data_IF_674477354564
#
_entry.id   IF_674477354564
#
_cell.length_a   1.000
_cell.length_b   1.000
_cell.length_c   1.000
_cell.angle_alpha   90.00
_cell.angle_beta   90.00
_cell.angle_gamma   90.00
#
_symmetry.space_group_name_H-M   'P 1'
#
loop_
_entity.id
_entity.type
_entity.pdbx_description
1 polymer ?
#
# COMPACT_ATOMS: atom_id res chain seq x y z
N UNK A 1 -10.19 -14.41 11.92
CA UNK A 1 -8.74 -14.06 11.36
C UNK A 1 -8.01 -13.35 12.49
N UNK A 2 -6.91 -13.74 13.14
CA UNK A 2 -6.02 -12.83 14.35
C UNK A 2 -5.25 -11.68 13.97
N UNK A 3 -5.80 -10.78 13.66
CA UNK A 3 -4.62 -9.60 13.06
C UNK A 3 -4.12 -8.95 14.25
N UNK A 4 -2.84 -8.55 14.53
CA UNK A 4 -1.66 -8.45 15.53
C UNK A 4 -1.01 -7.39 15.66
N UNK A 5 -1.18 -6.28 15.88
CA UNK A 5 -0.58 -4.84 16.06
C UNK A 5 1.20 -4.98 16.05
N UNK A 6 1.68 -4.42 14.79
CA UNK A 6 3.10 -4.57 14.47
C UNK A 6 3.89 -3.28 14.10
N UNK A 7 5.06 -3.32 14.46
CA UNK A 7 5.64 -2.18 13.87
C UNK A 7 7.29 -2.44 13.54
N UNK A 8 7.58 -1.83 12.21
CA UNK A 8 8.94 -2.45 11.98
C UNK A 8 9.85 -1.07 11.57
N UNK A 9 10.45 -0.79 12.54
CA UNK A 9 11.42 -0.03 12.68
C UNK A 9 12.76 -0.27 11.96
N UNK A 10 13.24 0.79 10.78
CA UNK A 10 14.56 0.62 9.99
C UNK A 10 15.50 1.69 10.53
N UNK A 11 16.60 1.83 9.87
CA UNK A 11 17.46 2.89 10.34
C UNK A 11 17.09 4.12 10.33
N UNK A 12 17.62 5.05 11.59
CA UNK A 12 17.77 6.19 12.12
C UNK A 12 17.81 7.40 10.86
N UNK A 13 17.55 8.34 10.52
CA UNK A 13 18.35 9.44 9.56
C UNK A 13 19.75 10.01 10.24
N UNK A 14 20.39 9.66 9.50
CA UNK A 14 21.57 10.33 9.61
C UNK A 14 21.78 11.87 9.46
N UNK A 15 22.37 12.36 8.42
CA UNK A 15 22.66 13.39 7.71
C UNK A 15 21.30 13.81 6.25
N UNK A 16 19.91 13.12 6.48
CA UNK A 16 18.92 13.83 5.41
C UNK A 16 19.28 12.94 4.08
N UNK A 17 20.23 12.52 3.84
CA UNK A 17 20.59 11.98 2.26
C UNK A 17 20.39 10.81 2.36
N UNK A 18 20.89 9.67 3.68
CA UNK A 18 20.79 8.43 3.21
C UNK A 18 19.66 7.53 4.26
N UNK A 19 19.00 8.48 3.96
CA UNK A 19 17.11 7.99 4.33
C UNK A 19 16.52 6.64 4.02
N UNK A 20 16.23 5.87 4.84
CA UNK A 20 15.56 4.60 4.45
C UNK A 20 14.03 5.43 4.15
N UNK A 21 13.17 5.04 3.43
CA UNK A 21 11.37 5.59 2.76
C UNK A 21 10.55 4.27 2.32
N UNK A 22 9.86 3.94 2.89
CA UNK A 22 8.68 3.41 1.46
C UNK A 22 7.62 4.52 1.55
N UNK A 23 7.43 4.70 -0.25
CA UNK A 23 7.12 5.90 -0.24
C UNK A 23 5.47 5.28 -0.68
N UNK A 24 4.88 4.30 -0.33
CA UNK A 24 3.47 3.88 -0.07
C UNK A 24 3.26 4.38 0.77
N UNK A 25 1.89 5.09 1.03
CA UNK A 25 1.07 5.23 1.79
C UNK A 25 0.30 4.08 3.13
N UNK A 26 0.39 3.61 2.21
CA UNK A 26 0.10 2.16 2.74
C UNK A 26 0.66 0.96 2.89
N UNK A 27 0.90 -0.33 3.13
CA UNK A 27 1.74 -1.32 2.59
C UNK A 27 1.04 -2.56 1.87
N UNK A 28 -0.12 -1.90 1.79
CA UNK A 28 -1.37 -2.77 1.37
C UNK A 28 -2.33 -1.62 0.54
N UNK A 29 -2.52 -1.32 -0.63
CA UNK A 29 -3.65 -0.98 -1.38
C UNK A 29 -3.68 -1.11 -2.48
N UNK A 30 -4.82 -0.67 -3.05
CA UNK A 30 -5.35 -1.09 -4.44
C UNK A 30 -4.84 0.60 -5.46
N UNK A 31 -3.88 -0.35 -6.71
CA UNK A 31 -4.22 0.99 -7.69
C UNK A 31 -5.37 1.45 -8.35
N UNK A 32 -5.08 2.54 -8.75
CA UNK A 32 -5.94 3.28 -9.50
C UNK A 32 -5.35 3.35 -10.56
N UNK A 33 -6.57 3.61 -12.13
CA UNK A 33 -5.93 3.75 -13.45
C UNK A 33 -7.07 5.01 -14.11
N UNK A 34 -6.52 6.15 -14.59
CA UNK A 34 -7.44 6.56 -15.94
C UNK A 34 -7.44 5.83 -17.16
N UNK A 35 -8.61 5.63 -17.71
CA UNK A 35 -8.47 4.69 -18.28
C UNK A 35 -9.27 5.40 -19.64
N UNK A 36 -8.70 5.01 -21.20
CA UNK A 36 -8.71 5.33 -22.30
C UNK A 36 -10.44 6.41 -22.64
N UNK A 37 -11.57 6.14 -21.95
CA UNK A 37 -12.93 6.10 -21.95
C UNK A 37 -12.80 7.30 -21.19
N UNK A 38 -11.61 7.89 -20.54
CA UNK A 38 -12.43 8.88 -19.18
C UNK A 38 -13.14 8.44 -18.29
N UNK A 39 -13.36 7.11 -17.91
CA UNK A 39 -13.53 6.22 -16.53
C UNK A 39 -11.91 6.53 -15.91
N UNK A 40 -12.37 5.87 -14.57
CA UNK A 40 -11.34 5.61 -13.05
C UNK A 40 -11.97 4.38 -13.31
N UNK A 41 -10.99 3.14 -13.48
CA UNK A 41 -10.47 2.13 -12.92
C UNK A 41 -9.79 1.47 -11.43
N UNK A 42 -10.51 1.46 -10.83
CA UNK A 42 -9.62 0.85 -8.74
C UNK A 42 -9.72 1.86 -7.92
N UNK A 43 -9.08 2.00 -7.35
CA UNK A 43 -9.28 3.58 -5.93
C UNK A 43 -8.28 4.76 -6.89
N UNK A 44 -9.36 5.36 -6.94
CA UNK A 44 -9.29 7.36 -7.47
C UNK A 44 -8.14 7.85 -6.54
N UNK A 45 -8.04 7.56 -5.26
CA UNK A 45 -7.06 7.85 -4.43
C UNK A 45 -5.72 7.34 -4.65
N UNK A 46 -5.53 6.80 -5.36
CA UNK A 46 -4.15 6.27 -5.73
C UNK A 46 -3.57 6.28 -7.18
N UNK A 47 -4.40 7.34 -8.16
CA UNK A 47 -3.94 7.46 -9.44
C UNK A 47 -2.65 7.79 -9.67
N UNK A 48 -2.58 8.81 -8.89
CA UNK A 48 -0.89 9.53 -9.07
C UNK A 48 0.20 8.45 -8.96
N UNK A 49 -0.13 8.15 -7.48
CA UNK A 49 0.88 7.05 -6.91
C UNK A 49 0.94 5.52 -8.18
N UNK A 50 0.14 4.82 -8.88
CA UNK A 50 -0.17 3.89 -9.48
C UNK A 50 0.68 4.31 -10.55
N UNK A 51 0.67 5.66 -11.03
CA UNK A 51 1.74 6.43 -12.40
C UNK A 51 2.78 6.15 -12.24
N UNK A 52 3.25 6.84 -10.83
CA UNK A 52 4.38 6.63 -10.55
C UNK A 52 4.96 4.65 -10.83
N UNK A 53 4.63 3.74 -10.03
CA UNK A 53 4.61 2.48 -9.95
C UNK A 53 4.68 2.17 -11.86
N UNK A 54 4.04 2.28 -12.12
CA UNK A 54 3.89 2.27 -13.52
C UNK A 54 5.61 2.69 -14.46
N UNK A 55 5.98 4.04 -14.45
CA UNK A 55 6.78 4.84 -14.54
C UNK A 55 8.02 3.58 -13.99
N UNK A 56 7.85 4.10 -13.05
CA UNK A 56 9.25 2.81 -12.18
C UNK A 56 9.48 1.16 -13.26
N UNK A 57 8.70 1.18 -13.96
CA UNK A 57 8.85 -0.83 -14.54
C UNK A 57 7.58 -1.35 -14.01
N UNK A 58 7.15 -1.31 -13.05
CA UNK A 58 5.54 -1.98 -12.87
C UNK A 58 4.64 -1.76 -13.97
N UNK A 59 4.35 -3.46 -14.32
CA UNK A 59 3.12 -3.64 -15.41
C UNK A 59 2.05 -3.59 -14.91
N UNK A 60 0.64 -2.61 -15.17
CA UNK A 60 -0.89 -2.54 -14.79
C UNK A 60 -1.54 -3.79 -14.97
N UNK A 61 -2.02 -4.12 -14.61
CA UNK A 61 -3.03 -4.73 -14.77
C UNK A 61 -4.45 -4.93 -15.31
N UNK A 62 -4.84 -3.51 -14.65
CA UNK A 62 -6.14 -2.98 -15.39
C UNK A 62 -7.32 -3.56 -14.86
N UNK A 63 -7.31 -4.09 -13.36
CA UNK A 63 -8.30 -4.66 -12.33
C UNK A 63 -8.64 -3.50 -11.31
N UNK A 64 -9.97 -3.89 -11.09
CA UNK A 64 -10.51 -2.79 -10.07
C UNK A 64 -10.15 -2.97 -8.61
N UNK A 65 -9.01 -4.10 -8.17
CA UNK A 65 -8.44 -4.54 -6.98
C UNK A 65 -7.06 -4.98 -7.10
N UNK A 66 -6.37 -4.32 -7.89
CA UNK A 66 -4.93 -4.95 -8.31
C UNK A 66 -4.39 -4.49 -6.92
N UNK A 67 -3.63 -4.87 -6.32
CA UNK A 67 -2.59 -4.67 -4.87
C UNK A 67 -0.95 -3.60 -5.45
N UNK A 68 -0.62 -3.01 -5.36
CA UNK A 68 0.56 -1.77 -5.55
C UNK A 68 1.57 -2.72 -5.06
N UNK A 69 2.50 -2.30 -6.13
CA UNK A 69 3.63 -2.89 -5.35
C UNK A 69 4.30 -1.91 -4.32
N UNK A 70 5.58 -2.16 -3.37
CA UNK A 70 6.15 -1.63 -2.81
C UNK A 70 7.08 -0.66 -3.23
N UNK A 71 7.18 0.50 -3.50
CA UNK A 71 8.18 1.11 -3.54
C UNK A 71 9.20 1.56 -2.42
N UNK A 72 10.61 0.96 -2.34
CA UNK A 72 11.50 1.28 -0.87
C UNK A 72 12.42 1.85 -1.27
N UNK A 73 12.80 2.55 -0.66
CA UNK A 73 14.05 3.32 -0.85
C UNK A 73 14.95 3.22 0.49
N UNK A 74 15.95 2.66 0.30
CA UNK A 74 17.18 2.40 1.03
C UNK A 74 18.42 3.07 0.73
N UNK A 75 18.91 3.99 1.80
CA UNK A 75 20.33 4.04 2.12
C UNK A 75 20.25 5.55 0.77
N UNK A 76 19.64 6.34 1.10
CA UNK A 76 19.45 7.09 0.06
C UNK A 76 19.18 7.11 -1.49
N UNK A 77 19.44 5.67 -1.68
CA UNK A 77 19.38 5.45 -2.94
C UNK A 77 17.92 5.73 -3.58
N UNK A 78 18.11 5.38 -5.34
CA UNK A 78 16.62 5.66 -6.26
C UNK A 78 15.83 4.36 -5.57
N UNK A 79 14.74 4.40 -5.52
CA UNK A 79 13.82 3.76 -4.51
C UNK A 79 13.68 2.40 -6.48
N UNK A 80 13.16 1.06 -5.26
CA UNK A 80 13.06 -0.24 -5.80
C UNK A 80 12.14 -0.77 -6.31
N UNK A 81 11.09 -1.15 -7.35
CA UNK A 81 9.60 -2.00 -6.83
C UNK A 81 9.59 -3.40 -6.43
N UNK A 82 9.01 -3.51 -5.61
CA UNK A 82 8.54 -4.99 -5.22
C UNK A 82 7.36 -5.42 -5.03
N UNK A 83 7.06 -6.75 -5.50
CA UNK A 83 5.24 -7.04 -5.50
C UNK A 83 5.91 -7.95 -4.04
N UNK A 84 4.24 -7.21 -3.67
CA UNK A 84 4.11 -8.66 -2.24
C UNK A 84 3.59 -10.01 -2.96
N UNK A 85 4.33 -10.44 -2.73
CA UNK A 85 3.58 -12.04 -2.75
C UNK A 85 2.43 -12.48 -2.27
N UNK A 86 1.29 -12.95 -3.38
CA UNK A 86 -0.08 -12.66 -3.54
C UNK A 86 -0.79 -13.40 -1.70
N UNK A 87 -0.08 -14.60 -1.55
CA UNK A 87 -0.60 -15.36 -0.91
C UNK A 87 0.12 -14.54 0.48
N UNK A 88 0.61 -13.50 0.82
CA UNK A 88 0.44 -12.98 2.07
C UNK A 88 -0.67 -11.49 2.47
N UNK A 89 -1.31 -11.39 1.07
CA UNK A 89 -2.10 -10.49 0.82
C UNK A 89 -3.52 -10.54 1.39
N UNK A 90 -4.37 -10.96 2.44
CA UNK A 90 -5.16 -11.50 2.73
C UNK A 90 -6.24 -10.22 2.71
N UNK A 91 -7.31 -11.14 1.69
CA UNK A 91 -8.74 -10.38 1.33
C UNK A 91 -9.93 -10.74 1.93
N UNK A 92 -10.94 -10.02 1.89
CA UNK A 92 -12.10 -10.42 2.41
C UNK A 92 -13.15 -9.58 0.88
N UNK A 93 -14.12 -10.92 0.78
CA UNK A 93 -15.09 -10.66 -0.08
C UNK A 93 -16.02 -9.90 0.66
N UNK A 94 -16.64 -8.95 0.28
CA UNK A 94 -18.22 -8.14 0.92
C UNK A 94 -19.38 -9.15 0.60
N UNK A 95 -20.23 -9.15 1.74
CA UNK A 95 -21.67 -10.34 1.09
C UNK A 95 -22.68 -9.42 2.27
N UNK A 96 -23.67 -9.35 1.98
CA UNK A 96 -24.55 -8.98 3.31
C UNK A 96 -25.48 -9.98 3.85
N UNK A 97 -25.59 -9.76 4.86
CA UNK A 97 -26.03 -10.73 5.70
C UNK A 97 -27.82 -11.37 5.28
N UNK A 98 -28.62 -10.66 4.51
CA UNK A 98 -29.92 -10.73 3.94
C UNK A 98 -30.21 -10.45 2.59
N UNK A 99 -28.71 -9.60 1.92
CA UNK A 99 -29.37 -9.62 0.39
C UNK A 99 -27.83 -10.46 -0.45
N UNK A 100 -28.56 -11.47 -0.76
CA UNK A 100 -27.72 -12.42 -1.89
C UNK A 100 -26.65 -11.52 -3.21
N UNK A 101 -27.67 -11.09 -3.20
CA UNK A 101 -27.23 -10.08 -4.79
C UNK A 101 -26.03 -8.75 -4.73
N UNK A 102 -25.95 -8.78 -3.14
CA UNK A 102 -24.73 -7.93 -2.53
C UNK A 102 -23.21 -8.64 -3.22
N UNK A 103 -22.88 -9.71 -3.03
CA UNK A 103 -21.62 -10.47 -3.57
C UNK A 103 -21.77 -10.28 -5.06
N UNK A 104 -22.86 -10.23 -5.92
CA UNK A 104 -23.12 -9.93 -7.46
C UNK A 104 -22.17 -8.49 -7.75
N UNK A 105 -21.59 -7.50 -7.00
CA UNK A 105 -21.48 -6.32 -6.86
C UNK A 105 -19.48 -6.35 -6.74
N UNK A 106 -19.17 -7.80 -6.41
CA UNK A 106 -18.06 -8.41 -6.62
C UNK A 106 -16.83 -7.45 -5.80
N UNK A 107 -17.28 -6.87 -4.50
CA UNK A 107 -16.20 -5.62 -3.82
C UNK A 107 -15.58 -6.82 -2.79
N UNK A 108 -14.15 -6.11 -2.55
CA UNK A 108 -13.45 -6.93 -1.85
C UNK A 108 -12.50 -6.19 -1.28
N UNK A 109 -12.24 -6.15 0.07
CA UNK A 109 -11.04 -5.29 0.75
C UNK A 109 -9.90 -6.09 1.16
N UNK A 110 -8.21 -5.01 1.40
CA UNK A 110 -7.67 -5.85 2.52
C UNK A 110 -7.85 -6.07 3.63
N UNK A 111 -7.38 -7.40 4.43
CA UNK A 111 -7.45 -7.00 5.90
C UNK A 111 -6.72 -6.52 7.00
N UNK A 112 -5.38 -6.33 6.42
CA UNK A 112 -4.35 -5.45 6.77
C UNK A 112 -4.05 -3.93 6.86
N UNK A 113 -5.05 -3.04 7.59
CA UNK A 113 -4.69 -1.96 7.27
C UNK A 113 -3.21 -1.19 8.13
N UNK A 114 -2.16 -0.96 7.14
CA UNK A 114 -1.01 -0.44 7.82
C UNK A 114 -0.35 0.52 6.98
N UNK A 115 -0.02 1.20 7.71
CA UNK A 115 0.57 2.58 7.47
C UNK A 115 2.16 2.60 7.20
N UNK A 116 2.65 3.25 6.17
CA UNK A 116 3.66 3.05 5.61
C UNK A 116 4.81 4.05 5.41
N UNK A 117 3.73 5.53 5.41
CA UNK A 117 4.66 6.84 5.51
C UNK A 117 5.02 7.86 6.29
N UNK A 118 4.86 7.40 7.65
CA UNK A 118 4.79 8.17 8.71
C UNK A 118 6.33 7.98 9.12
N UNK A 119 6.67 9.60 10.17
CA UNK A 119 7.51 9.33 10.33
C UNK A 119 7.80 9.16 12.17
N UNK A 120 8.95 8.51 12.85
CA UNK A 120 8.57 8.13 14.13
C UNK A 120 9.63 9.08 14.62
N UNK A 121 9.33 10.03 15.42
CA UNK A 121 10.31 10.61 16.43
C UNK A 121 10.20 10.13 17.73
N UNK A 122 11.82 10.31 18.51
CA UNK A 122 11.95 9.76 19.81
C UNK A 122 13.24 10.00 20.25
N UNK A 123 13.61 11.29 21.32
CA UNK A 123 14.35 11.97 22.03
C UNK A 123 15.43 12.47 21.14
N UNK A 124 14.37 12.90 20.03
CA UNK A 124 15.27 13.79 18.70
C UNK A 124 15.76 13.28 17.89
N UNK A 125 15.51 11.57 17.67
CA UNK A 125 16.28 10.67 17.08
C UNK A 125 14.88 10.29 15.73
N UNK A 126 15.10 10.67 14.30
CA UNK A 126 14.30 10.83 13.46
C UNK A 126 13.86 8.89 12.79
N UNK A 127 13.20 8.33 12.65
CA UNK A 127 12.81 6.66 11.80
C UNK A 127 11.84 7.15 10.51
N UNK A 128 12.65 7.71 9.54
CA UNK A 128 11.88 7.85 8.22
C UNK A 128 11.16 6.71 8.00
N UNK A 129 11.12 5.47 8.20
CA UNK A 129 11.00 4.39 7.78
C UNK A 129 10.31 3.71 8.83
N UNK A 130 9.05 3.94 9.68
CA UNK A 130 8.32 2.58 10.64
C UNK A 130 7.09 2.22 10.47
N UNK A 131 7.09 1.65 9.45
CA UNK A 131 5.20 1.21 8.71
C UNK A 131 4.69 0.28 9.90
N UNK A 132 3.61 0.77 10.78
CA UNK A 132 2.62 -0.04 11.27
C UNK A 132 1.61 -0.18 11.37
N UNK A 133 0.48 -1.51 12.03
CA UNK A 133 -0.79 -2.23 11.74
C UNK A 133 -1.18 -1.96 12.50
N UNK A 134 -2.40 -2.28 12.55
CA UNK A 134 -3.75 -2.89 13.78
C UNK A 134 -4.43 -3.44 12.66
N UNK A 135 -5.56 -2.81 12.93
CA UNK A 135 -7.13 -3.67 12.81
C UNK A 135 -8.08 -2.76 12.40
N UNK A 136 -8.55 -3.14 11.21
CA UNK A 136 -10.06 -2.01 10.90
C UNK A 136 -11.15 -2.08 11.87
N UNK A 137 -11.62 -1.05 12.03
CA UNK A 137 -13.32 -0.72 13.09
C UNK A 137 -14.38 -1.01 12.04
#
# INVERSE_FOLDING_TARGET
WHIRSAITVFPQRSDGKHDFRIWNSQLIRYAGYQMPDGTIRGDPASLEFTQLCIDLGWKPRYGRFDVLPLILQADGQDPEVFEIPPNLVLEVTMEHPKYEWFQELGLRWYALPAVANMLLEVGGLEFPACPFNGWYM
#
